data_IF_993391436341
#
_entry.id   IF_993391436341
#
_cell.length_a   1.000
_cell.length_b   1.000
_cell.length_c   1.000
_cell.angle_alpha   90.00
_cell.angle_beta   90.00
_cell.angle_gamma   90.00
#
_symmetry.space_group_name_H-M   'P 1'
#
loop_
_entity.id
_entity.type
_entity.pdbx_description
1 polymer ?
#
# COMPACT_ATOMS: atom_id res chain seq x y z
N UNK A 1 -16.12 -16.36 11.05
CA UNK A 1 -15.31 -15.70 11.65
C UNK A 1 -15.74 -14.01 12.18
N UNK A 2 -14.88 -13.65 13.30
CA UNK A 2 -15.21 -12.66 14.24
C UNK A 2 -15.35 -10.90 13.01
N UNK A 3 -16.53 -10.83 12.76
CA UNK A 3 -16.97 -9.76 12.06
C UNK A 3 -16.19 -8.47 12.18
N UNK A 4 -15.52 -7.82 11.13
CA UNK A 4 -14.79 -6.56 11.25
C UNK A 4 -15.73 -6.15 11.25
N UNK A 5 -15.54 -4.81 12.49
CA UNK A 5 -16.65 -3.77 12.35
C UNK A 5 -16.53 -2.85 11.30
N UNK A 6 -17.75 -1.82 11.45
CA UNK A 6 -17.55 -1.14 10.90
C UNK A 6 -16.40 0.10 10.31
N UNK A 7 -16.11 0.56 11.32
CA UNK A 7 -14.76 1.44 11.55
C UNK A 7 -13.37 0.88 10.81
N UNK A 8 -13.62 -0.44 11.03
CA UNK A 8 -12.65 -1.18 10.52
C UNK A 8 -12.30 -1.78 8.94
N UNK A 9 -14.12 -1.86 8.26
CA UNK A 9 -14.21 -1.70 7.06
C UNK A 9 -13.78 -0.18 6.18
N UNK A 10 -14.31 0.50 6.68
CA UNK A 10 -14.07 2.29 6.90
C UNK A 10 -12.58 2.46 6.53
N UNK A 11 -11.94 2.15 7.94
CA UNK A 11 -10.48 2.25 7.20
C UNK A 11 -9.77 1.55 6.32
N UNK A 12 -9.70 0.71 6.46
CA UNK A 12 -9.57 -0.46 5.08
C UNK A 12 -9.60 0.39 3.73
N UNK A 13 -11.18 0.70 3.69
CA UNK A 13 -11.67 0.91 1.96
C UNK A 13 -11.08 2.40 1.69
N UNK A 14 -11.10 3.29 2.51
CA UNK A 14 -10.50 4.60 2.78
C UNK A 14 -8.47 4.56 2.26
N UNK A 15 -7.59 3.39 2.98
CA UNK A 15 -6.76 3.00 2.86
C UNK A 15 -6.18 2.76 1.35
N UNK A 16 -7.14 1.88 0.98
CA UNK A 16 -7.05 1.00 -0.07
C UNK A 16 -7.32 1.99 -1.89
N UNK A 17 -8.19 2.68 -1.30
CA UNK A 17 -8.55 3.92 -2.26
C UNK A 17 -7.85 5.05 -2.30
N UNK A 18 -7.28 5.58 -1.25
CA UNK A 18 -6.37 6.39 -1.40
C UNK A 18 -4.93 5.86 -2.54
N UNK A 19 -4.60 4.62 -1.97
CA UNK A 19 -3.54 3.59 -2.53
C UNK A 19 -3.28 3.51 -4.47
N UNK A 20 -4.42 3.34 -4.00
CA UNK A 20 -4.87 2.90 -6.26
C UNK A 20 -5.12 4.31 -6.42
N UNK A 21 -5.81 5.29 -5.99
CA UNK A 21 -6.08 6.92 -6.12
C UNK A 21 -4.52 7.28 -6.60
N UNK A 22 -3.42 6.77 -5.82
CA UNK A 22 -2.32 8.08 -5.71
C UNK A 22 -1.18 6.88 -7.24
N UNK A 23 -1.78 5.79 -7.21
CA UNK A 23 -1.14 4.88 -8.22
C UNK A 23 -1.76 5.28 -9.75
N UNK A 24 -3.28 5.28 -9.85
CA UNK A 24 -3.68 5.19 -10.76
C UNK A 24 -3.45 7.05 -11.47
N UNK A 25 -3.06 8.29 -10.25
CA UNK A 25 -2.68 8.96 -10.79
C UNK A 25 -1.14 9.32 -11.10
N UNK A 26 -0.28 8.96 -10.45
CA UNK A 26 1.05 8.64 -11.23
C UNK A 26 0.92 8.11 -12.54
N UNK A 27 0.50 6.97 -12.49
CA UNK A 27 -0.02 6.23 -14.62
C UNK A 27 -0.50 6.91 -15.13
N UNK A 28 -1.37 8.03 -15.34
CA UNK A 28 -1.64 8.50 -15.79
C UNK A 28 -1.82 10.42 -16.14
N UNK A 29 -1.42 10.63 -14.74
CA UNK A 29 -0.17 11.78 -15.06
C UNK A 29 1.11 12.30 -14.74
N UNK A 30 1.39 11.34 -14.33
CA UNK A 30 2.92 11.76 -13.96
C UNK A 30 3.89 10.83 -14.56
N UNK A 31 3.80 9.89 -15.25
CA UNK A 31 4.45 8.83 -16.05
C UNK A 31 3.75 8.55 -17.65
N UNK A 32 4.48 9.83 -18.11
CA UNK A 32 4.71 10.43 -19.38
C UNK A 32 3.28 10.45 -20.30
N UNK A 33 2.69 11.12 -21.17
CA UNK A 33 1.20 12.07 -21.03
C UNK A 33 0.59 11.23 -22.35
N UNK A 34 1.25 9.73 -22.28
CA UNK A 34 0.71 8.73 -23.45
C UNK A 34 0.15 7.64 -22.63
N UNK A 35 -0.65 6.86 -22.33
CA UNK A 35 -0.93 5.92 -21.73
C UNK A 35 -0.32 4.59 -22.70
N UNK A 36 0.70 3.87 -21.71
CA UNK A 36 1.21 3.30 -22.37
C UNK A 36 1.17 1.48 -21.51
N UNK A 37 1.35 0.36 -22.61
CA UNK A 37 1.10 -0.88 -21.74
C UNK A 37 1.90 -0.97 -20.50
N UNK A 38 3.54 -0.41 -20.56
CA UNK A 38 4.18 -0.32 -19.17
C UNK A 38 3.80 0.74 -18.16
N UNK A 39 2.97 1.69 -18.32
CA UNK A 39 2.20 2.71 -17.55
C UNK A 39 0.79 1.58 -16.85
N UNK A 40 0.26 1.09 -17.61
CA UNK A 40 -0.20 -0.31 -17.41
C UNK A 40 -0.03 -1.39 -16.10
N UNK A 41 1.05 -1.83 -16.64
CA UNK A 41 1.90 -3.07 -15.48
C UNK A 41 2.73 -2.28 -14.70
N UNK A 42 2.87 -0.96 -14.61
CA UNK A 42 3.70 -0.23 -13.63
C UNK A 42 2.64 -0.08 -12.43
N UNK A 43 1.08 0.51 -12.41
CA UNK A 43 0.33 0.52 -11.90
C UNK A 43 -0.20 -0.52 -11.29
N UNK A 44 -0.85 -1.51 -12.48
CA UNK A 44 -1.11 -2.99 -11.74
C UNK A 44 -0.29 -3.51 -10.79
N UNK A 45 1.68 -3.50 -11.20
CA UNK A 45 2.08 -3.85 -10.30
C UNK A 45 2.58 -3.23 -8.64
N UNK A 46 2.26 -2.03 -8.90
CA UNK A 46 2.07 -1.05 -7.73
C UNK A 46 0.73 -1.38 -6.51
N UNK A 47 -0.14 -1.84 -7.16
CA UNK A 47 -1.19 -2.36 -6.71
C UNK A 47 -1.07 -3.54 -6.14
N UNK A 48 -0.27 -4.39 -5.98
CA UNK A 48 -0.04 -5.82 -5.67
C UNK A 48 0.50 -5.68 -4.13
N UNK A 49 0.65 -4.91 -3.39
CA UNK A 49 0.93 -4.32 -1.96
C UNK A 49 -0.42 -4.39 -1.47
N UNK A 50 -1.41 -3.69 -2.09
CA UNK A 50 -2.60 -3.25 -1.32
C UNK A 50 -3.46 -4.54 -1.35
N UNK A 51 -3.30 -5.38 -2.70
CA UNK A 51 -3.57 -6.74 -2.71
C UNK A 51 -3.29 -7.83 -1.59
N UNK A 52 -2.29 -7.44 -1.45
CA UNK A 52 -1.74 -8.33 -0.31
C UNK A 52 -1.99 -8.17 1.48
N UNK A 53 -1.72 -6.54 1.54
CA UNK A 53 -2.80 -6.35 2.77
C UNK A 53 -4.26 -6.19 2.69
N UNK A 54 -5.03 -6.39 1.85
CA UNK A 54 -6.80 -6.90 1.44
C UNK A 54 -6.62 -8.36 1.70
N UNK A 55 -6.30 -8.95 1.57
CA UNK A 55 -5.49 -10.75 1.66
C UNK A 55 -5.52 -10.71 2.95
N UNK A 56 -4.64 -10.62 3.54
CA UNK A 56 -4.13 -10.51 5.09
C UNK A 56 -5.67 -9.68 6.06
N UNK A 57 -5.88 -8.60 5.39
CA UNK A 57 -7.12 -8.50 6.29
C UNK A 57 -8.73 -8.99 6.02
N UNK A 58 -8.87 -9.63 5.10
CA UNK A 58 -9.71 -10.69 4.77
C UNK A 58 -9.68 -11.83 5.12
N UNK A 59 -8.87 -12.77 4.74
CA UNK A 59 -8.27 -13.99 5.22
C UNK A 59 -7.65 -13.98 6.57
N UNK A 60 -7.32 -13.55 7.38
CA UNK A 60 -6.88 -13.53 8.98
C UNK A 60 -8.16 -13.43 10.09
N UNK A 61 -8.33 -13.61 10.85
CA UNK A 61 -9.25 -13.69 12.13
C UNK A 61 -8.71 -12.31 12.72
N UNK A 62 -7.52 -11.28 11.92
CA UNK A 62 -6.69 -10.39 12.99
C UNK A 62 -6.75 -8.89 11.72
N UNK A 63 -8.03 -8.51 11.60
CA UNK A 63 -8.37 -7.32 10.61
C UNK A 63 -7.26 -6.05 10.55
N UNK A 64 -6.67 -6.04 11.60
CA UNK A 64 -5.58 -4.92 12.29
C UNK A 64 -4.29 -5.34 11.11
N UNK A 65 -4.05 -6.88 11.23
CA UNK A 65 -3.06 -6.59 10.42
C UNK A 65 -2.96 -6.40 9.31
N UNK A 66 -4.02 -6.67 8.26
CA UNK A 66 -4.24 -5.87 7.30
C UNK A 66 -4.34 -4.79 6.86
N UNK A 67 -5.36 -3.53 7.95
CA UNK A 67 -5.31 -2.38 7.90
C UNK A 67 -3.98 -1.75 7.65
N UNK A 68 -3.16 -2.25 9.08
CA UNK A 68 -1.96 -1.26 8.86
C UNK A 68 -0.97 -1.84 8.44
N UNK A 69 -0.89 -3.22 7.54
CA UNK A 69 0.33 -3.30 6.65
C UNK A 69 -0.19 -2.23 5.23
N UNK A 70 -1.17 -2.02 4.91
CA UNK A 70 -2.22 -0.99 3.88
C UNK A 70 -1.26 0.53 4.23
N UNK A 71 -1.94 0.80 5.55
CA UNK A 71 -1.15 2.12 5.80
C UNK A 71 -0.24 2.47 6.00
N UNK A 72 0.84 1.23 6.01
CA UNK A 72 2.08 1.43 6.15
C UNK A 72 2.88 1.76 4.76
N UNK A 73 1.96 0.30 3.89
CA UNK A 73 2.03 0.56 2.30
C UNK A 73 2.05 2.50 1.93
N UNK A 74 0.80 2.52 2.58
CA UNK A 74 0.45 3.97 1.84
C UNK A 74 1.49 5.15 1.99
N UNK A 75 1.93 4.72 3.32
CA UNK A 75 3.01 6.26 4.00
C UNK A 75 3.88 6.02 2.95
N UNK A 76 4.49 4.65 3.04
CA UNK A 76 5.87 4.50 1.91
C UNK A 76 5.52 4.85 0.18
N UNK A 77 4.57 4.72 0.10
CA UNK A 77 4.47 5.45 -1.31
C UNK A 77 4.32 6.47 -1.46
N UNK A 78 3.66 7.29 -0.83
CA UNK A 78 3.38 8.74 -0.29
C UNK A 78 4.82 9.38 -0.28
N UNK A 79 5.93 8.43 0.75
CA UNK A 79 7.40 8.95 0.22
C UNK A 79 7.67 9.08 -1.21
N UNK A 80 7.79 7.81 -1.52
CA UNK A 80 8.43 7.45 -2.55
C UNK A 80 7.82 8.28 -4.35
N UNK A 81 6.78 8.85 -3.48
CA UNK A 81 6.23 9.44 -4.54
C UNK A 81 6.81 10.88 -4.72
N UNK A 82 7.03 11.69 -3.47
CA UNK A 82 7.33 12.79 -2.85
C UNK A 82 9.00 12.82 -3.33
N UNK A 83 9.33 11.53 -3.30
CA UNK A 83 11.16 11.87 -3.44
C UNK A 83 11.64 11.79 -4.98
N UNK A 84 10.54 10.74 -5.71
CA UNK A 84 10.49 11.13 -7.26
C UNK A 84 10.16 11.84 -7.83
N UNK A 85 8.90 12.71 -7.71
CA UNK A 85 8.07 13.97 -8.58
C UNK A 85 8.49 15.08 -7.46
N UNK A 86 8.40 15.23 -6.60
CA UNK A 86 8.19 16.60 -5.77
C UNK A 86 9.90 17.17 -5.52
N UNK A 87 10.90 15.99 -4.86
CA UNK A 87 12.40 16.08 -4.74
C UNK A 87 13.19 15.12 -5.56
N UNK A 88 13.42 15.18 -6.68
CA UNK A 88 14.31 13.87 -6.91
C UNK A 88 15.75 14.40 -7.07
N UNK A 89 16.20 12.92 -6.37
CA UNK A 89 17.79 13.10 -6.49
C UNK A 89 18.65 12.43 -7.13
N UNK A 90 18.71 13.03 -7.80
CA UNK A 90 19.28 11.98 -9.53
C UNK A 90 18.54 11.63 -10.26
N UNK A 91 19.32 11.04 -11.61
CA UNK A 91 18.58 10.36 -12.88
C UNK A 91 17.78 8.91 -12.35
N UNK A 92 17.96 8.39 -11.26
CA UNK A 92 17.91 7.15 -11.13
C UNK A 92 16.55 7.40 -10.04
N UNK A 93 15.63 8.54 -9.60
CA UNK A 93 14.52 8.24 -9.14
C UNK A 93 13.32 7.42 -9.32
N UNK A 94 13.43 7.82 -10.47
CA UNK A 94 12.48 7.05 -10.76
C UNK A 94 12.19 5.31 -11.14
N UNK A 95 13.49 4.69 -11.32
CA UNK A 95 13.63 3.30 -10.79
C UNK A 95 13.16 3.08 -9.36
N UNK A 96 12.82 3.99 -8.61
CA UNK A 96 11.83 3.63 -7.17
C UNK A 96 10.59 3.51 -7.54
N UNK A 97 9.68 3.70 -8.48
CA UNK A 97 8.96 3.17 -8.83
C UNK A 97 8.35 1.95 -9.07
N UNK A 98 9.57 1.46 -9.68
CA UNK A 98 9.43 -0.32 -10.32
C UNK A 98 9.96 -0.78 -9.32
N UNK A 99 10.79 -0.56 -8.03
CA UNK A 99 11.35 -1.46 -7.26
C UNK A 99 10.70 -0.87 -5.30
N UNK A 100 10.25 -0.22 -5.13
CA UNK A 100 9.04 0.22 -3.89
C UNK A 100 8.07 -0.51 -3.68
N UNK A 101 7.30 -1.70 -4.89
CA UNK A 101 5.97 -2.53 -4.83
C UNK A 101 6.83 -3.85 -4.15
N UNK A 102 8.02 -4.09 -4.68
CA UNK A 102 9.27 -5.03 -4.11
C UNK A 102 9.10 -5.08 -2.84
N UNK A 103 9.95 -4.22 -2.44
CA UNK A 103 9.75 -3.59 -1.01
C UNK A 103 8.75 -3.23 0.00
N UNK A 104 7.52 -3.06 -0.55
CA UNK A 104 6.57 -3.29 0.16
C UNK A 104 6.17 -4.46 0.31
N UNK A 105 6.12 -5.47 -0.88
CA UNK A 105 5.64 -6.70 -0.62
C UNK A 105 6.50 -7.54 0.51
N UNK A 106 7.82 -7.50 0.24
CA UNK A 106 9.11 -8.04 1.26
C UNK A 106 8.81 -7.65 2.56
N UNK A 107 9.17 -6.37 2.74
CA UNK A 107 9.21 -6.02 3.99
C UNK A 107 8.33 -5.10 4.96
N UNK A 108 7.42 -4.21 4.18
CA UNK A 108 6.37 -3.06 4.45
C UNK A 108 5.30 -4.15 4.69
N UNK A 109 4.96 -5.12 4.41
CA UNK A 109 3.48 -5.73 4.51
C UNK A 109 3.98 -6.72 5.63
N UNK A 110 4.97 -7.66 5.23
CA UNK A 110 5.07 -8.73 6.51
C UNK A 110 5.64 -7.29 7.96
N UNK A 111 6.07 -6.65 7.66
CA UNK A 111 6.58 -5.52 9.16
C UNK A 111 5.05 -4.89 9.85
N UNK A 112 3.78 -3.94 8.39
CA UNK A 112 2.94 -4.11 9.14
C UNK A 112 1.99 -4.88 9.63
N UNK A 113 2.14 -6.11 8.68
CA UNK A 113 0.98 -7.15 9.69
C UNK A 113 1.44 -8.04 11.08
N UNK A 114 3.04 -7.35 11.09
CA UNK A 114 3.05 -8.44 12.57
C UNK A 114 3.05 -6.68 13.51
N UNK A 115 3.22 -5.38 13.22
CA UNK A 115 2.44 -4.32 14.09
C UNK A 115 1.04 -4.76 14.39
N UNK A 116 0.45 -4.54 13.32
CA UNK A 116 -1.19 -4.96 13.39
C UNK A 116 -1.57 -6.19 14.28
N UNK A 117 -0.70 -7.47 13.97
CA UNK A 117 -0.79 -8.47 14.74
C UNK A 117 -0.69 -8.42 16.12
N UNK A 118 0.01 -7.71 16.91
CA UNK A 118 0.70 -7.40 17.84
C UNK A 118 -0.09 -6.50 19.03
N UNK A 119 -0.61 -5.12 17.73
CA UNK A 119 -2.14 -4.83 18.54
C UNK A 119 -3.30 -4.97 18.41
N UNK A 120 -3.34 -6.18 18.02
CA UNK A 120 -4.31 -6.98 17.99
C UNK A 120 -4.60 -7.84 19.16
N UNK A 121 -3.50 -7.61 20.00
CA UNK A 121 -3.24 -9.08 21.18
C UNK A 121 -2.97 -8.42 22.24
N UNK A 122 -2.80 -7.15 22.61
CA UNK A 122 -3.00 -6.11 23.22
C UNK A 122 -4.72 -5.83 23.82
N UNK A 123 -5.34 -5.57 22.63
CA UNK A 123 -6.83 -5.29 22.46
C UNK A 123 -7.62 -6.34 22.99
N UNK A 124 -7.15 -7.36 22.99
CA UNK A 124 -8.31 -8.55 23.41
C UNK A 124 -7.69 -9.17 24.72
N UNK A 125 -6.79 -8.21 25.48
CA UNK A 125 -6.55 -8.84 27.13
C UNK A 125 -7.03 -7.61 27.89
N UNK A 126 -7.99 -6.17 27.58
CA UNK A 126 -8.21 -5.27 28.32
C UNK A 126 -10.16 -5.61 27.61
#
# INVERSE_FOLDING_TARGET
MPERTPMQQFALAAILCGGVGLHAYIALFESAKVATLFNAGLFSWSCLPYGAALALALLTRRPWAGIVAAALVLLVDVWTYYAVFVRPKGSTAALALLWMPLWNLIIVVPLGAAIGWLLSRFRSRG
#
